data_IF_575573549305
#
_entry.id   IF_575573549305
#
_cell.length_a   1.000
_cell.length_b   1.000
_cell.length_c   1.000
_cell.angle_alpha   90.00
_cell.angle_beta   90.00
_cell.angle_gamma   90.00
#
_symmetry.space_group_name_H-M   'P 1'
#
loop_
_entity.id
_entity.type
_entity.pdbx_description
1 polymer ?
#
# COMPACT_ATOMS: atom_id res chain seq x y z
N UNK A 1 -9.74 -11.85 10.84
CA UNK A 1 -8.42 -12.02 10.53
C UNK A 1 -7.87 -11.45 11.20
N UNK A 2 -6.84 -12.13 11.68
CA UNK A 2 -5.51 -11.37 12.76
C UNK A 2 -4.70 -10.35 12.28
N UNK A 3 -4.28 -9.79 12.84
CA UNK A 3 -3.13 -8.75 12.70
C UNK A 3 -2.07 -8.71 11.28
N UNK A 4 -1.82 -10.06 12.64
CA UNK A 4 -0.45 -11.02 11.61
C UNK A 4 -0.17 -11.34 9.85
N UNK A 5 -1.79 -12.20 10.01
CA UNK A 5 -2.21 -12.63 8.72
C UNK A 5 -2.70 -11.38 7.82
N UNK A 6 -3.09 -10.38 8.09
CA UNK A 6 -3.14 -9.14 7.00
C UNK A 6 -2.23 -8.38 6.91
N UNK A 7 -0.96 -8.82 7.74
CA UNK A 7 0.29 -7.96 7.42
C UNK A 7 1.57 -9.32 6.42
N UNK A 8 0.96 -10.56 6.76
CA UNK A 8 1.47 -11.54 5.62
C UNK A 8 0.69 -11.17 4.25
N UNK A 9 -0.74 -10.82 4.04
CA UNK A 9 -1.14 -10.60 2.95
C UNK A 9 -0.98 -9.28 2.77
N UNK A 10 -0.65 -8.55 3.18
CA UNK A 10 0.09 -7.34 2.81
C UNK A 10 1.31 -7.25 2.34
N UNK A 11 2.24 -8.03 2.54
CA UNK A 11 3.40 -8.43 1.90
C UNK A 11 3.41 -9.12 0.29
N UNK A 12 2.50 -10.01 0.30
CA UNK A 12 2.35 -10.69 -0.47
C UNK A 12 1.30 -9.86 -1.90
N UNK A 13 0.62 -8.91 -1.33
CA UNK A 13 0.11 -7.80 -2.54
C UNK A 13 1.34 -7.01 -2.46
N UNK A 14 2.22 -6.44 -1.78
CA UNK A 14 3.45 -5.83 -2.07
C UNK A 14 4.58 -5.47 -3.40
N UNK A 15 4.94 -7.35 -3.04
CA UNK A 15 6.54 -8.06 -3.14
C UNK A 15 6.03 -9.45 -3.53
N UNK A 16 6.82 -9.71 -4.75
CA UNK A 16 6.88 -11.13 -4.82
C UNK A 16 8.14 -11.44 -4.64
N UNK A 17 8.25 -12.57 -4.55
CA UNK A 17 8.58 -13.70 -3.15
C UNK A 17 9.46 -14.72 -4.09
N UNK A 18 10.89 -15.43 -3.72
CA UNK A 18 11.21 -16.19 -4.06
C UNK A 18 10.94 -17.97 -3.39
N UNK A 19 11.08 -18.98 -3.56
CA UNK A 19 10.84 -20.33 -3.27
C UNK A 19 11.15 -20.34 -1.48
N UNK A 20 12.35 -19.49 -1.35
CA UNK A 20 12.93 -19.09 -0.28
C UNK A 20 12.55 -17.78 1.13
N UNK A 21 11.28 -17.48 0.14
CA UNK A 21 10.12 -15.92 0.86
C UNK A 21 11.09 -15.00 0.68
N UNK A 22 12.24 -14.81 0.27
CA UNK A 22 12.82 -13.75 0.43
C UNK A 22 12.37 -12.50 -1.35
N UNK A 23 12.15 -11.22 -0.66
CA UNK A 23 11.58 -10.57 -1.40
C UNK A 23 12.50 -10.41 -2.85
N UNK A 24 11.99 -9.93 -4.01
CA UNK A 24 12.72 -9.65 -5.58
C UNK A 24 12.54 -8.53 -6.01
N UNK A 25 10.91 -8.35 -6.17
CA UNK A 25 10.86 -7.30 -6.94
C UNK A 25 9.36 -6.92 -6.45
N UNK A 26 8.95 -5.64 -6.64
CA UNK A 26 7.91 -4.70 -6.16
C UNK A 26 6.89 -5.81 -6.81
N UNK A 27 5.54 -5.92 -6.68
CA UNK A 27 4.33 -6.28 -7.24
C UNK A 27 3.98 -5.81 -8.11
N UNK A 28 4.37 -4.93 -8.73
CA UNK A 28 3.54 -4.02 -10.02
C UNK A 28 4.57 -3.62 -11.23
N UNK A 29 4.37 -3.60 -12.36
CA UNK A 29 5.25 -2.96 -13.77
C UNK A 29 6.00 -1.74 -12.88
N UNK A 30 7.05 -1.38 -13.40
CA UNK A 30 8.03 -2.30 -14.59
C UNK A 30 8.75 -3.16 -13.33
N UNK A 31 8.06 -3.83 -12.13
CA UNK A 31 8.97 -4.56 -11.22
C UNK A 31 10.43 -4.69 -10.91
N UNK A 32 9.88 -3.08 -10.24
CA UNK A 32 11.28 -2.27 -9.59
C UNK A 32 12.27 -3.81 -8.60
N UNK A 33 13.17 -3.17 -8.29
CA UNK A 33 13.89 -4.20 -7.03
C UNK A 33 13.07 -4.10 -5.59
N UNK A 34 12.76 -4.90 -4.98
CA UNK A 34 12.07 -5.23 -3.23
C UNK A 34 13.16 -4.38 -2.87
N UNK A 35 12.71 -4.10 -1.59
CA UNK A 35 13.43 -3.25 -0.23
C UNK A 35 14.45 -3.85 -0.12
N UNK A 36 15.41 -3.90 0.64
CA UNK A 36 16.73 -3.96 1.26
C UNK A 36 16.22 -5.11 2.55
N UNK A 37 15.09 -4.64 3.03
CA UNK A 37 14.41 -4.92 4.50
C UNK A 37 12.94 -4.50 4.42
N UNK A 38 11.82 -5.56 4.52
CA UNK A 38 10.13 -4.79 5.17
C UNK A 38 10.49 -5.27 6.29
N UNK A 39 9.63 -4.42 7.11
CA UNK A 39 9.25 -4.68 8.66
C UNK A 39 7.73 -4.39 9.18
N UNK A 40 6.75 -5.60 9.24
CA UNK A 40 6.10 -5.54 9.36
C UNK A 40 5.51 -5.78 11.27
N UNK A 41 5.13 -4.53 11.68
CA UNK A 41 4.92 -4.71 13.20
C UNK A 41 3.42 -4.37 13.12
N UNK A 42 3.24 -5.89 14.34
CA UNK A 42 1.36 -5.57 14.55
C UNK A 42 1.32 -6.10 16.00
N UNK A 43 -0.08 -6.09 16.39
CA UNK A 43 0.23 -6.17 17.99
C UNK A 43 0.33 -7.51 18.25
N UNK A 44 -0.37 -9.00 17.14
CA UNK A 44 0.68 -10.11 17.65
C UNK A 44 2.00 -10.23 17.24
N UNK A 45 2.73 -9.49 16.83
CA UNK A 45 4.34 -9.09 16.88
C UNK A 45 4.95 -8.43 15.35
N UNK A 46 6.44 -8.94 15.45
CA UNK A 46 7.26 -8.17 13.89
C UNK A 46 7.62 -9.55 12.83
N UNK A 47 6.94 -9.30 11.93
CA UNK A 47 7.57 -10.11 10.56
C UNK A 47 8.35 -9.07 9.62
N UNK A 48 9.67 -9.52 9.40
CA UNK A 48 10.50 -9.35 8.54
C UNK A 48 10.98 -9.92 7.36
N UNK A 49 11.07 -9.70 6.30
CA UNK A 49 11.41 -10.00 5.19
C UNK A 49 12.44 -9.31 4.13
N UNK A 50 13.63 -9.68 4.27
CA UNK A 50 14.90 -9.28 3.13
C UNK A 50 15.15 -9.81 1.58
N UNK A 51 15.09 -8.51 1.11
CA UNK A 51 15.76 -8.51 -0.51
C UNK A 51 16.38 -10.31 -0.49
N UNK A 52 16.32 -10.59 -2.19
CA UNK A 52 17.07 -11.98 -2.10
C UNK A 52 18.57 -11.04 -3.12
N UNK A 53 18.73 -9.66 -2.83
CA UNK A 53 19.73 -9.27 -3.13
C UNK A 53 20.90 -9.41 -2.05
N UNK A 54 20.50 -9.33 -0.62
CA UNK A 54 20.87 -9.32 0.54
C UNK A 54 21.93 -10.52 1.10
N UNK A 55 23.01 -10.13 1.35
CA UNK A 55 23.94 -11.31 1.61
C UNK A 55 23.58 -11.65 2.88
N UNK A 56 24.05 -12.76 3.32
CA UNK A 56 23.91 -13.58 4.85
C UNK A 56 24.47 -12.86 5.92
N UNK A 57 25.23 -12.52 5.97
CA UNK A 57 26.09 -11.60 6.48
C UNK A 57 25.55 -10.52 7.36
N UNK A 58 25.04 -9.64 5.98
CA UNK A 58 23.87 -8.67 6.59
C UNK A 58 22.69 -8.92 7.49
N UNK A 59 21.94 -10.08 6.66
CA UNK A 59 20.72 -10.31 7.48
C UNK A 59 21.12 -10.80 8.81
N UNK A 60 21.83 -11.67 9.14
CA UNK A 60 22.50 -11.95 10.77
C UNK A 60 22.51 -10.67 11.39
N UNK A 61 23.05 -9.87 10.98
CA UNK A 61 23.46 -8.54 11.67
C UNK A 61 22.41 -7.74 11.91
N UNK A 62 21.03 -7.79 10.91
CA UNK A 62 19.98 -6.89 11.17
C UNK A 62 18.99 -7.71 12.11
N UNK A 63 19.64 -9.26 12.09
CA UNK A 63 18.22 -9.86 12.23
C UNK A 63 18.57 -9.66 14.50
N UNK A 64 20.25 -9.75 14.55
CA UNK A 64 20.31 -9.79 15.84
C UNK A 64 20.11 -8.71 16.63
N UNK A 65 20.12 -7.54 15.73
CA UNK A 65 19.43 -6.16 15.88
C UNK A 65 18.05 -5.68 16.63
N UNK A 66 17.17 -6.51 15.97
CA UNK A 66 16.04 -7.08 16.08
C UNK A 66 15.66 -7.89 17.21
N UNK A 67 16.07 -8.78 16.99
CA UNK A 67 15.48 -9.70 18.09
C UNK A 67 15.98 -8.99 19.67
N UNK A 68 16.95 -8.21 19.74
CA UNK A 68 17.66 -7.49 20.79
C UNK A 68 16.61 -6.27 21.19
N UNK A 69 15.81 -5.67 20.60
CA UNK A 69 15.16 -4.55 20.67
C UNK A 69 13.52 -4.55 21.09
N UNK A 70 13.37 -3.88 22.56
CA UNK A 70 12.50 -2.98 22.84
C UNK A 70 11.83 -1.69 22.36
N UNK A 71 10.98 -1.39 22.01
CA UNK A 71 9.99 -0.14 21.17
C UNK A 71 11.04 0.64 21.06
N UNK A 72 12.00 1.44 22.04
CA UNK A 72 12.88 2.18 21.89
C UNK A 72 13.96 1.78 20.33
N UNK A 73 14.19 0.81 20.56
CA UNK A 73 15.08 0.16 19.77
C UNK A 73 14.99 0.33 17.73
N UNK A 74 13.96 0.34 17.66
CA UNK A 74 12.99 1.09 16.18
C UNK A 74 13.72 2.09 15.97
N UNK A 75 14.14 3.18 16.64
CA UNK A 75 14.94 4.06 16.51
C UNK A 75 16.09 4.65 16.66
N UNK A 76 17.08 2.96 17.07
CA UNK A 76 18.12 2.68 17.10
C UNK A 76 18.62 1.96 16.06
N UNK A 77 17.55 1.15 15.42
CA UNK A 77 17.34 0.34 14.04
C UNK A 77 17.83 1.60 12.42
N UNK A 78 16.58 2.48 12.85
CA UNK A 78 16.32 3.29 11.98
C UNK A 78 18.15 4.20 12.09
N UNK A 79 18.33 4.74 13.04
CA UNK A 79 19.52 5.66 13.27
C UNK A 79 21.10 4.63 13.17
N UNK A 80 20.81 3.04 13.06
CA UNK A 80 22.29 2.41 12.55
C UNK A 80 21.73 2.11 11.23
N UNK A 81 21.17 1.72 10.64
CA UNK A 81 20.80 1.56 8.94
C UNK A 81 21.41 3.12 8.44
N UNK A 82 20.37 4.16 8.73
CA UNK A 82 20.74 5.55 8.29
C UNK A 82 22.30 5.78 8.46
N UNK A 83 23.14 5.47 9.40
CA UNK A 83 25.17 5.53 9.64
C UNK A 83 25.54 4.71 8.95
N UNK A 84 25.09 3.40 8.48
CA UNK A 84 26.18 2.50 8.08
C UNK A 84 25.88 1.91 6.60
N UNK A 85 25.02 2.39 5.62
CA UNK A 85 24.96 2.08 4.20
C UNK A 85 24.49 3.51 3.65
N UNK A 86 25.14 3.59 2.23
CA UNK A 86 24.29 4.17 0.86
C UNK A 86 22.80 3.60 0.98
N UNK A 87 21.99 3.91 2.11
CA UNK A 87 20.71 4.04 2.12
C UNK A 87 20.01 5.31 1.69
N UNK A 88 19.05 4.87 0.82
CA UNK A 88 18.91 6.07 -0.05
C UNK A 88 17.23 6.57 -0.09
N UNK A 89 16.64 5.78 0.77
CA UNK A 89 15.45 6.11 1.32
C UNK A 89 14.91 5.06 2.25
N UNK A 90 13.99 5.89 3.36
CA UNK A 90 13.22 5.21 5.08
C UNK A 90 11.89 5.89 4.41
N UNK A 91 10.93 4.46 4.56
CA UNK A 91 9.92 4.72 4.86
C UNK A 91 8.87 3.80 5.76
N UNK A 92 8.12 4.73 6.56
CA UNK A 92 7.52 4.37 7.58
C UNK A 92 5.91 4.74 7.85
N UNK A 93 4.91 3.85 8.06
CA UNK A 93 3.35 3.81 8.00
C UNK A 93 2.71 3.50 8.71
N UNK A 94 1.34 3.67 9.27
CA UNK A 94 0.27 2.53 9.67
C UNK A 94 -0.21 1.74 8.09
N UNK A 95 -1.05 0.76 8.77
CA UNK A 95 -1.39 0.07 7.77
C UNK A 95 -3.30 -0.56 8.11
N UNK A 96 -3.95 -0.29 7.33
CA UNK A 96 -5.14 -0.79 7.21
C UNK A 96 -5.66 -1.48 6.92
N UNK A 97 -6.90 -2.05 6.94
CA UNK A 97 -8.01 -3.27 6.47
C UNK A 97 -9.35 -2.37 6.37
N UNK A 98 -10.31 -2.24 5.42
CA UNK A 98 -11.31 -1.89 4.92
C UNK A 98 -12.08 -1.96 5.84
N UNK A 99 -13.02 -2.09 6.39
CA UNK A 99 -14.44 -2.42 7.05
C UNK A 99 -15.20 -3.01 5.82
N UNK A 100 -16.37 -3.76 5.98
CA UNK A 100 -17.42 -3.96 5.12
C UNK A 100 -17.95 -3.30 4.46
N UNK A 101 -18.20 -2.73 2.81
CA UNK A 101 -18.96 -1.61 2.16
C UNK A 101 -19.64 -2.07 2.04
N UNK A 102 -21.14 -1.62 1.77
CA UNK A 102 -22.07 -2.16 1.31
C UNK A 102 -22.79 -0.63 0.50
N UNK A 103 -22.43 0.05 1.05
CA UNK A 103 -23.02 1.43 -0.12
C UNK A 103 -21.90 1.88 -1.12
N UNK A 104 -21.61 2.54 -2.13
CA UNK A 104 -21.01 3.81 -2.56
C UNK A 104 -21.74 5.15 -2.74
N UNK A 105 -20.58 6.47 -2.63
CA UNK A 105 -21.34 7.25 -3.39
C UNK A 105 -21.80 7.51 -4.67
N UNK A 106 -23.07 8.03 -5.55
CA UNK A 106 -23.46 8.02 -6.68
C UNK A 106 -22.72 9.00 -7.35
N UNK A 107 -21.80 9.68 -6.80
CA UNK A 107 -20.73 10.73 -7.62
C UNK A 107 -19.53 10.10 -7.64
N UNK A 108 -19.26 8.47 -7.53
CA UNK A 108 -18.24 7.61 -8.41
C UNK A 108 -19.04 7.06 -10.02
N UNK A 109 -17.48 7.26 -10.72
CA UNK A 109 -18.04 6.78 -11.80
C UNK A 109 -16.63 5.16 -12.06
N UNK A 110 -17.44 4.33 -12.34
CA UNK A 110 -16.38 2.97 -12.80
C UNK A 110 -15.82 3.14 -14.07
N UNK A 111 -14.73 3.05 -14.01
CA UNK A 111 -13.68 3.39 -15.08
C UNK A 111 -13.93 2.14 -15.73
N UNK A 112 -14.24 2.00 -17.24
CA UNK A 112 -14.12 0.71 -17.43
C UNK A 112 -13.66 0.83 -18.67
N UNK A 113 -13.27 -0.09 -19.74
CA UNK A 113 -12.26 -0.50 -21.23
C UNK A 113 -13.25 1.13 -22.09
N UNK A 114 -14.32 1.53 -22.03
CA UNK A 114 -14.78 2.11 -22.81
C UNK A 114 -14.90 3.68 -22.05
N UNK A 115 -14.25 3.69 -20.93
CA UNK A 115 -13.89 5.22 -20.14
C UNK A 115 -12.48 5.17 -19.69
N UNK A 116 -11.64 4.07 -20.23
CA UNK A 116 -10.30 4.47 -19.96
C UNK A 116 -9.58 5.67 -20.80
N UNK A 117 -10.07 5.93 -21.72
CA UNK A 117 -9.19 7.05 -22.58
C UNK A 117 -9.13 8.55 -21.56
N UNK A 118 -9.86 8.77 -20.65
CA UNK A 118 -10.34 9.89 -19.47
C UNK A 118 -8.75 9.69 -18.86
N UNK A 119 -8.02 8.24 -18.71
CA UNK A 119 -7.15 8.69 -17.58
C UNK A 119 -5.73 8.90 -18.44
N UNK A 120 -5.50 9.05 -19.96
CA UNK A 120 -4.97 9.30 -21.01
C UNK A 120 -3.71 10.42 -20.64
N UNK A 121 -4.36 11.47 -20.28
CA UNK A 121 -3.96 13.08 -20.36
C UNK A 121 -2.77 12.45 -18.91
N UNK A 122 -3.73 12.80 -17.60
CA UNK A 122 -3.66 12.73 -16.31
C UNK A 122 -2.36 11.92 -15.52
N UNK A 123 -2.98 10.14 -16.12
CA UNK A 123 -2.51 8.80 -15.47
C UNK A 123 -2.25 7.64 -16.13
N UNK A 124 -0.99 8.33 -17.52
CA UNK A 124 -0.89 7.83 -18.11
C UNK A 124 -0.56 6.42 -17.99
N UNK A 125 0.60 6.43 -16.64
CA UNK A 125 0.76 4.84 -16.59
C UNK A 125 0.03 3.84 -15.65
N UNK A 126 -1.22 4.62 -15.36
CA UNK A 126 -2.38 3.78 -15.11
C UNK A 126 -3.81 3.16 -16.46
N UNK A 127 -3.30 4.19 -17.54
CA UNK A 127 -4.13 4.17 -18.47
C UNK A 127 -3.58 2.67 -19.24
N UNK A 128 -1.95 2.99 -19.25
CA UNK A 128 -1.10 1.79 -20.19
C UNK A 128 -1.25 0.62 -19.38
N UNK A 129 -1.28 0.43 -17.97
CA UNK A 129 -1.55 -0.62 -16.86
C UNK A 129 -2.54 -0.85 -16.74
N UNK A 130 -3.69 -0.71 -17.62
CA UNK A 130 -5.52 -0.37 -16.71
C UNK A 130 -5.81 -1.73 -15.82
N UNK A 131 -5.35 -3.14 -17.36
CA UNK A 131 -6.02 -4.37 -16.54
C UNK A 131 -5.16 -4.57 -15.11
N UNK A 132 -3.58 -3.66 -15.21
CA UNK A 132 -3.41 -4.37 -13.42
C UNK A 132 -3.72 -3.79 -12.75
N UNK A 133 -4.26 -2.82 -13.16
CA UNK A 133 -4.81 -1.40 -12.06
C UNK A 133 -6.28 -1.14 -11.53
N UNK A 134 -6.72 -2.45 -12.28
CA UNK A 134 -8.50 -2.91 -11.82
C UNK A 134 -8.59 -3.46 -10.90
N UNK A 135 -9.68 -2.82 -10.21
CA UNK A 135 -10.89 -1.94 -10.63
C UNK A 135 -10.41 -0.55 -10.20
N UNK A 136 -11.15 0.22 -11.16
CA UNK A 136 -10.69 1.81 -11.02
C UNK A 136 -11.92 2.50 -11.16
N UNK A 137 -12.00 3.61 -10.01
CA UNK A 137 -12.80 4.32 -9.66
C UNK A 137 -12.86 5.97 -9.85
N UNK A 138 -13.28 6.94 -10.55
CA UNK A 138 -13.12 8.23 -10.32
C UNK A 138 -14.43 9.17 -9.88
N UNK A 139 -13.98 10.27 -9.25
CA UNK A 139 -15.18 11.73 -9.55
C UNK A 139 -14.38 12.59 -10.09
N UNK A 140 -15.18 13.20 -10.93
CA UNK A 140 -14.81 14.20 -12.12
C UNK A 140 -15.95 15.37 -11.53
N UNK A 141 -15.37 16.65 -12.02
CA UNK A 141 -15.38 17.56 -11.34
C UNK A 141 -15.00 18.89 -12.71
N UNK A 142 -15.41 19.50 -13.54
CA UNK A 142 -15.40 20.53 -14.01
C UNK A 142 -14.58 20.00 -15.52
N UNK A 143 -15.14 18.87 -15.91
CA UNK A 143 -14.46 17.61 -17.21
C UNK A 143 -12.95 17.43 -16.64
N UNK A 144 -12.59 17.38 -15.08
CA UNK A 144 -11.80 16.66 -14.98
C UNK A 144 -11.46 15.88 -14.37
N UNK A 145 -10.55 14.69 -14.19
CA UNK A 145 -10.87 14.03 -13.22
C UNK A 145 -10.69 14.67 -11.40
N UNK A 146 -11.16 14.80 -11.04
CA UNK A 146 -10.99 15.41 -8.89
C UNK A 146 -10.45 14.31 -8.15
N UNK A 147 -10.94 12.93 -8.43
CA UNK A 147 -10.08 12.03 -7.38
C UNK A 147 -10.58 10.46 -8.04
N UNK A 148 -9.17 9.68 -8.02
CA UNK A 148 -8.84 8.61 -8.66
C UNK A 148 -8.52 7.28 -7.38
N UNK A 149 -9.05 6.62 -7.63
CA UNK A 149 -8.67 5.48 -7.19
C UNK A 149 -8.66 4.16 -7.76
N UNK A 150 -7.56 3.30 -7.42
CA UNK A 150 -7.41 2.28 -8.80
C UNK A 150 -6.37 1.14 -7.70
N UNK A 151 -6.37 0.18 -7.96
CA UNK A 151 -5.51 -0.91 -7.65
C UNK A 151 -4.32 -0.22 -7.12
N UNK A 152 -3.25 -0.52 -6.29
CA UNK A 152 -1.82 -0.01 -6.72
C UNK A 152 -1.16 -0.97 -6.80
N UNK A 153 -1.60 -2.25 -5.76
CA UNK A 153 -0.70 -3.88 -6.49
C UNK A 153 -1.92 -4.67 -5.86
N UNK A 154 -1.31 -5.87 -6.00
CA UNK A 154 -2.65 -6.93 -5.84
C UNK A 154 -2.36 -8.38 -5.89
N UNK A 155 -2.92 -9.18 -5.23
CA UNK A 155 -2.93 -10.82 -5.04
C UNK A 155 -3.91 -11.42 -5.66
N UNK A 156 -3.91 -12.52 -5.60
CA UNK A 156 -5.39 -13.13 -5.78
C UNK A 156 -5.89 -13.17 -4.99
N UNK A 157 -6.03 -12.79 -3.29
CA UNK A 157 -6.57 -13.24 -1.81
C UNK A 157 -6.70 -11.58 -1.21
N UNK A 158 -5.71 -10.49 -2.32
CA UNK A 158 -6.06 -9.16 -1.17
C UNK A 158 -5.53 -8.31 -2.19
N UNK A 159 -6.08 -7.01 -2.34
CA UNK A 159 -5.62 -6.21 -3.00
C UNK A 159 -5.41 -4.69 -2.44
N UNK A 160 -4.36 -3.72 -2.58
CA UNK A 160 -4.37 -2.54 -1.77
C UNK A 160 -4.77 -1.10 -2.90
N UNK A 161 -5.46 0.04 -2.44
CA UNK A 161 -5.83 1.28 -2.54
C UNK A 161 -4.80 2.04 -3.26
N UNK A 162 -4.49 2.32 -4.30
CA UNK A 162 -3.85 3.90 -4.89
C UNK A 162 -4.78 4.83 -4.88
N UNK A 163 -4.60 5.65 -4.00
CA UNK A 163 -5.42 6.96 -4.24
C UNK A 163 -4.86 8.47 -4.53
N UNK A 164 -5.72 8.94 -5.69
CA UNK A 164 -5.02 10.73 -5.87
C UNK A 164 -6.38 11.44 -5.94
N UNK A 165 -6.18 12.42 -5.24
CA UNK A 165 -6.94 13.44 -4.99
C UNK A 165 -6.28 14.79 -5.78
N UNK A 166 -6.77 15.45 -6.88
CA UNK A 166 -6.35 16.84 -6.92
C UNK A 166 -6.27 17.71 -5.98
N UNK A 167 -5.28 18.25 -5.73
CA UNK A 167 -4.83 19.22 -4.64
C UNK A 167 -6.63 20.51 -4.86
N UNK A 168 -6.89 21.17 -5.76
CA UNK A 168 -8.38 21.99 -6.06
C UNK A 168 -9.40 21.50 -5.10
N UNK A 169 -9.30 19.90 -5.31
CA UNK A 169 -10.47 19.28 -4.89
C UNK A 169 -10.63 18.65 -3.58
N UNK A 170 -9.64 18.60 -2.70
CA UNK A 170 -9.33 18.17 -1.73
C UNK A 170 -10.64 18.35 -0.65
N UNK A 171 -10.65 18.10 0.42
CA UNK A 171 -11.52 18.66 1.52
C UNK A 171 -13.13 18.38 1.44
N UNK A 172 -13.43 17.66 0.04
CA UNK A 172 -14.76 17.40 -0.73
C UNK A 172 -15.18 16.28 -0.13
N UNK A 173 -14.13 15.39 0.50
CA UNK A 173 -14.72 14.14 0.56
C UNK A 173 -14.51 12.71 -0.87
N UNK A 174 -13.94 13.44 -1.77
CA UNK A 174 -13.88 12.50 -2.85
C UNK A 174 -13.09 11.63 -3.13
N UNK A 175 -11.37 11.35 -2.28
CA UNK A 175 -11.10 10.22 -2.18
C UNK A 175 -11.62 9.44 -1.18
N UNK A 176 -12.15 9.63 -0.38
CA UNK A 176 -12.90 8.54 0.01
C UNK A 176 -13.88 8.39 -0.50
N UNK A 177 -14.82 8.76 -1.15
CA UNK A 177 -15.86 8.45 -2.26
C UNK A 177 -15.28 6.97 -3.41
N UNK A 178 -14.21 7.60 -3.89
CA UNK A 178 -13.14 6.73 -4.73
C UNK A 178 -12.73 5.42 -3.98
N UNK A 179 -11.59 5.51 -2.75
CA UNK A 179 -11.64 4.54 -2.17
C UNK A 179 -12.66 3.60 -1.69
N UNK A 180 -13.76 3.80 -1.26
CA UNK A 180 -14.72 3.14 -0.71
C UNK A 180 -15.22 2.32 -1.69
N UNK A 181 -15.68 3.04 -3.30
CA UNK A 181 -15.74 2.20 -4.31
C UNK A 181 -15.00 1.20 -4.78
N UNK A 182 -13.69 1.49 -4.48
CA UNK A 182 -12.50 0.67 -4.83
C UNK A 182 -12.77 -0.49 -3.78
N UNK A 183 -12.58 -0.18 -2.73
CA UNK A 183 -12.81 -1.45 -1.65
C UNK A 183 -13.99 -2.49 -1.94
N UNK A 184 -15.11 -1.59 -2.20
CA UNK A 184 -16.52 -2.35 -2.18
C UNK A 184 -16.47 -3.30 -3.08
N UNK A 185 -15.81 -3.40 -4.76
CA UNK A 185 -15.68 -4.08 -5.33
C UNK A 185 -15.04 -5.07 -5.91
N UNK A 186 -13.59 -4.85 -5.03
CA UNK A 186 -12.78 -5.82 -4.19
C UNK A 186 -13.37 -6.63 -3.46
N UNK A 187 -13.77 -6.12 -2.30
CA UNK A 187 -14.60 -6.94 -1.67
C UNK A 187 -15.98 -7.60 -2.08
N UNK A 188 -16.23 -7.42 -3.14
CA UNK A 188 -17.39 -8.09 -3.77
C UNK A 188 -16.62 -9.87 -4.71
N UNK A 189 -15.32 -9.39 -5.10
CA UNK A 189 -14.69 -10.08 -5.63
C UNK A 189 -14.04 -11.34 -4.97
N UNK A 190 -14.02 -11.19 -3.16
CA UNK A 190 -13.86 -12.28 -2.35
C UNK A 190 -12.35 -12.02 -1.84
N UNK A 191 -12.29 -10.97 -2.16
CA UNK A 191 -10.60 -10.37 -1.93
C UNK A 191 -10.63 -9.09 -0.22
N UNK A 192 -9.48 -9.34 0.40
CA UNK A 192 -9.63 -8.29 1.37
C UNK A 192 -8.85 -7.20 0.58
N UNK A 193 -9.32 -6.33 0.78
CA UNK A 193 -9.20 -4.37 0.69
C UNK A 193 -8.44 -3.75 1.84
N UNK A 194 -6.95 -3.91 1.26
CA UNK A 194 -5.99 -2.80 1.77
C UNK A 194 -5.72 -1.79 1.78
N UNK A 195 -4.97 -1.00 2.76
CA UNK A 195 -4.50 0.06 2.45
C UNK A 195 -3.13 0.94 3.85
N UNK A 196 -2.55 1.45 2.97
CA UNK A 196 -1.07 1.69 3.53
C UNK A 196 -0.96 3.49 3.22
N UNK A 197 -0.16 3.86 4.40
CA UNK A 197 0.52 5.56 3.65
C UNK A 197 1.66 5.41 4.97
N UNK A 198 2.20 6.92 4.26
CA UNK A 198 3.09 7.15 5.35
C UNK A 198 2.61 7.98 6.20
N UNK A 199 3.16 8.35 7.29
CA UNK A 199 3.11 9.24 8.80
C UNK A 199 2.83 10.29 8.37
N UNK A 200 3.90 11.26 7.46
CA UNK A 200 3.63 12.78 6.87
C UNK A 200 2.64 12.71 5.79
N UNK A 201 2.05 11.80 5.44
CA UNK A 201 0.79 11.90 4.48
C UNK A 201 -0.63 11.47 5.44
N UNK A 202 -0.94 13.16 6.27
CA UNK A 202 -2.10 13.43 6.67
C UNK A 202 -3.26 13.30 5.67
N UNK A 203 -3.25 13.15 4.63
CA UNK A 203 -4.32 13.59 3.64
C UNK A 203 -5.31 11.85 3.26
N UNK A 204 -4.20 11.00 3.74
CA UNK A 204 -4.54 9.82 3.17
C UNK A 204 -4.86 9.42 4.38
N UNK A 205 -4.13 9.32 5.86
CA UNK A 205 -4.91 9.09 6.97
C UNK A 205 -5.96 9.44 6.94
N UNK A 206 -6.35 11.00 6.70
CA UNK A 206 -7.45 11.48 6.89
C UNK A 206 -8.46 10.57 6.08
N UNK A 207 -8.10 9.62 4.94
CA UNK A 207 -9.47 9.11 3.95
C UNK A 207 -9.33 7.53 4.82
N UNK A 208 -8.36 7.11 5.78
CA UNK A 208 -8.91 5.97 6.77
C UNK A 208 -9.53 6.00 7.49
N UNK A 209 -9.46 7.58 8.48
CA UNK A 209 -10.24 7.70 9.66
C UNK A 209 -11.79 8.28 9.12
N UNK A 210 -12.55 8.87 8.17
CA UNK A 210 -13.38 9.12 7.42
C UNK A 210 -14.03 7.81 7.01
N UNK A 211 -13.29 7.18 6.65
CA UNK A 211 -13.73 5.21 6.43
C UNK A 211 -13.59 4.58 7.28
N UNK A 212 -13.52 4.76 8.46
CA UNK A 212 -13.30 3.96 9.91
C UNK A 212 -12.32 2.76 8.94
N UNK A 213 -11.60 2.95 8.55
CA UNK A 213 -10.63 1.61 8.69
C UNK A 213 -9.96 1.25 10.04
N UNK A 214 -9.51 -0.01 9.94
CA UNK A 214 -8.95 -0.69 10.87
C UNK A 214 -7.60 -1.05 10.73
N UNK A 215 -6.61 -0.31 11.38
CA UNK A 215 -5.45 0.01 11.37
C UNK A 215 -5.02 -1.44 12.18
N UNK A 216 -3.98 -2.63 11.79
CA UNK A 216 -3.55 -3.22 11.85
C UNK A 216 -2.04 -3.52 12.27
N UNK A 217 -1.25 -2.82 11.74
CA UNK A 217 0.12 -3.02 11.83
C UNK A 217 0.65 -1.29 11.65
N UNK A 218 2.39 -1.29 11.31
CA UNK A 218 2.85 -0.44 10.96
C UNK A 218 3.50 -0.94 9.73
N UNK A 219 3.94 -0.69 8.76
CA UNK A 219 5.08 -1.13 7.93
C UNK A 219 6.08 -0.24 7.87
N UNK A 220 7.52 -0.52 7.46
CA UNK A 220 8.62 -0.28 7.48
C UNK A 220 9.46 -0.63 6.87
N UNK A 221 9.92 0.19 5.17
CA UNK A 221 10.55 -0.35 4.15
C UNK A 221 12.08 0.52 3.90
N UNK A 222 13.09 -0.18 3.67
CA UNK A 222 14.18 0.81 3.61
C UNK A 222 14.74 0.09 2.55
N UNK A 223 15.53 1.06 1.80
CA UNK A 223 16.08 0.73 0.22
C UNK A 223 18.11 0.95 0.84
#
# INVERSE_FOLDING_TARGET
MRDEDLMQLHLDVLYQQNEAGALTVMNEPPFEPAPTVHIGVTRDGKQMRFSSRVDEVFKKRLENTIQDADEDLLVDLIHQLMNRADLHEFRMGPTYVFPTIEEISPKVLHVTEQHKELLKDDFLFTYMNFDMKQPCYVVMELDRIASICCTARQSAVAAEASVYTHPKSRGKGYGAAVAQAWARDVQRQGRVALYSTTWDNFASQGIARTLNMRQYGVDVSIE
#
